data_IF_524435079630
#
_entry.id   IF_524435079630
#
_cell.length_a   1.000
_cell.length_b   1.000
_cell.length_c   1.000
_cell.angle_alpha   90.00
_cell.angle_beta   90.00
_cell.angle_gamma   90.00
#
_symmetry.space_group_name_H-M   'P 1'
#
loop_
_entity.id
_entity.type
_entity.pdbx_description
1 polymer ?
#
# COMPACT_ATOMS: atom_id res chain seq x y z
N UNK A 1 -14.60 -0.54 9.99
CA UNK A 1 -13.20 -1.68 9.45
C UNK A 1 -12.10 -0.78 9.75
N UNK A 2 -10.51 -0.83 10.00
CA UNK A 2 -9.91 -0.05 10.15
C UNK A 2 -8.62 -1.39 9.99
N UNK A 3 -8.01 -1.06 8.93
CA UNK A 3 -6.79 -1.91 7.89
C UNK A 3 -5.77 -0.94 8.66
N UNK A 4 -4.45 -2.36 9.13
CA UNK A 4 -3.33 -1.73 9.27
C UNK A 4 -2.27 -2.67 8.30
N UNK A 5 -1.56 -1.74 7.56
CA UNK A 5 -0.55 -2.19 6.82
C UNK A 5 0.54 -2.20 7.79
N UNK A 6 1.94 -3.11 7.73
CA UNK A 6 3.33 -2.86 7.88
C UNK A 6 4.30 -3.92 7.28
N UNK A 7 5.56 -3.51 6.17
CA UNK A 7 6.22 -3.46 6.06
C UNK A 7 7.71 -3.47 6.43
N UNK A 8 8.56 -4.36 6.35
CA UNK A 8 9.75 -4.46 6.59
C UNK A 8 10.43 -3.85 4.99
N UNK A 9 11.18 -2.99 4.79
CA UNK A 9 11.83 -2.89 3.89
C UNK A 9 13.25 -1.47 4.05
N UNK A 10 13.93 -1.73 3.23
CA UNK A 10 14.79 -0.53 3.30
C UNK A 10 14.97 0.24 2.15
N UNK A 11 14.25 1.37 2.21
CA UNK A 11 14.29 2.12 1.44
C UNK A 11 15.37 2.73 1.08
N UNK A 12 16.03 3.31 0.10
CA UNK A 12 17.01 4.13 -0.28
C UNK A 12 17.08 5.56 -0.19
N UNK A 13 17.56 6.22 -0.34
CA UNK A 13 17.61 8.25 0.44
C UNK A 13 16.36 8.77 -1.23
N UNK A 14 15.41 9.12 -0.58
CA UNK A 14 14.41 9.76 -1.48
C UNK A 14 13.52 8.95 -2.26
N UNK A 15 13.41 7.55 -1.63
CA UNK A 15 12.16 6.79 -1.67
C UNK A 15 11.83 6.43 -0.67
N UNK A 16 9.90 6.49 -1.31
CA UNK A 16 8.74 6.27 0.01
C UNK A 16 8.12 4.96 -0.20
N UNK A 17 7.22 4.23 0.59
CA UNK A 17 6.52 3.33 0.36
C UNK A 17 5.29 3.77 0.20
N UNK A 18 4.48 2.97 -0.14
CA UNK A 18 2.72 2.92 -0.26
C UNK A 18 1.99 1.73 -0.28
N UNK A 19 0.62 1.98 -0.14
CA UNK A 19 0.06 0.83 -0.40
C UNK A 19 -1.06 1.13 -1.57
N UNK A 20 -1.45 -0.01 -2.67
CA UNK A 20 -2.01 0.58 -3.29
C UNK A 20 -3.58 -0.52 -2.99
N UNK A 21 -4.70 0.00 -2.75
CA UNK A 21 -5.76 -0.73 -2.46
C UNK A 21 -7.27 -0.96 -3.30
N UNK A 22 -7.47 -1.53 -3.68
CA UNK A 22 -9.16 -1.22 -3.90
C UNK A 22 -10.27 -2.54 -3.23
N UNK A 23 -11.30 -1.72 -2.54
CA UNK A 23 -12.48 -2.22 -2.33
C UNK A 23 -13.01 -2.75 -3.55
N UNK A 24 -13.92 -4.28 -2.84
CA UNK A 24 -14.30 -5.23 -3.47
C UNK A 24 -13.94 -5.07 -4.82
N UNK A 25 -12.52 -4.88 -5.39
CA UNK A 25 -12.10 -4.91 -6.53
C UNK A 25 -10.63 -5.86 -6.72
N UNK A 26 -10.31 -6.20 -7.74
CA UNK A 26 -8.86 -6.72 -7.84
C UNK A 26 -7.65 -5.32 -8.28
N UNK A 27 -7.54 -4.86 -8.04
CA UNK A 27 -6.38 -3.61 -7.97
C UNK A 27 -5.67 -3.97 -9.39
N UNK A 28 -5.35 -4.82 -10.21
CA UNK A 28 -5.05 -4.95 -11.34
C UNK A 28 -5.79 -4.21 -12.58
N UNK A 29 -7.47 -4.27 -12.20
CA UNK A 29 -8.29 -3.75 -12.88
C UNK A 29 -9.00 -2.61 -12.64
N UNK A 30 -9.18 -2.48 -11.08
CA UNK A 30 -9.74 -1.56 -10.52
C UNK A 30 -8.62 0.23 -10.81
N UNK A 31 -8.95 1.54 -10.73
CA UNK A 31 -8.06 2.19 -9.88
C UNK A 31 -8.20 2.37 -8.65
N UNK A 32 -6.82 1.94 -8.12
CA UNK A 32 -6.82 1.74 -6.60
C UNK A 32 -6.35 3.17 -5.96
N UNK A 33 -6.54 2.94 -4.58
CA UNK A 33 -6.44 4.68 -3.67
C UNK A 33 -4.91 4.22 -3.50
N UNK A 34 -4.23 4.97 -3.44
CA UNK A 34 -2.64 5.39 -3.37
C UNK A 34 -3.26 5.62 -1.41
N UNK A 35 -1.91 4.74 -0.90
CA UNK A 35 -2.51 4.82 0.77
C UNK A 35 -0.77 5.10 0.89
N UNK A 36 0.13 6.31 1.32
CA UNK A 36 1.08 6.52 1.58
C UNK A 36 1.74 6.39 3.01
N UNK A 37 2.50 5.04 3.64
CA UNK A 37 2.81 4.79 4.63
C UNK A 37 4.21 5.46 5.00
N UNK A 38 4.17 5.29 6.55
CA UNK A 38 5.50 6.17 7.68
C UNK A 38 6.33 5.21 7.97
N UNK A 39 7.75 5.70 7.94
CA UNK A 39 8.79 5.18 8.48
C UNK A 39 8.47 5.28 9.74
N UNK A 40 9.22 4.18 10.52
CA UNK A 40 9.41 4.52 11.86
C UNK A 40 10.79 4.37 12.31
N UNK A 41 11.59 3.99 11.65
CA UNK A 41 12.92 3.60 11.95
C UNK A 41 12.81 2.42 11.78
N UNK A 42 14.57 1.87 11.35
CA UNK A 42 14.78 0.41 11.01
C UNK A 42 13.96 -0.22 10.01
N UNK A 43 13.52 0.41 9.06
CA UNK A 43 13.29 -0.14 7.85
C UNK A 43 11.98 -0.83 7.69
N UNK A 44 10.78 0.17 9.02
CA UNK A 44 9.90 -0.32 9.17
C UNK A 44 8.86 0.75 8.73
N UNK A 45 8.03 0.25 8.25
CA UNK A 45 6.96 1.12 7.40
C UNK A 45 5.70 0.74 7.56
N UNK A 46 4.78 1.39 8.47
CA UNK A 46 3.17 1.57 8.62
C UNK A 46 2.06 2.52 7.85
N UNK A 47 0.85 1.80 7.67
CA UNK A 47 -0.09 2.81 7.41
C UNK A 47 -1.52 2.11 7.94
N UNK A 48 -2.41 3.14 7.61
CA UNK A 48 -3.98 2.52 8.60
C UNK A 48 -5.12 3.70 7.81
N UNK A 49 -6.00 2.93 7.57
CA UNK A 49 -6.82 3.04 6.94
C UNK A 49 -7.96 2.70 7.03
N UNK A 50 -9.50 3.70 7.50
CA UNK A 50 -10.56 3.20 8.20
C UNK A 50 -11.65 3.52 7.02
N UNK A 51 -12.55 1.85 6.62
CA UNK A 51 -13.31 1.73 5.72
C UNK A 51 -14.59 1.16 6.04
N UNK A 52 -15.71 1.35 5.09
CA UNK A 52 -16.74 0.86 5.71
C UNK A 52 -16.80 -0.34 5.75
N UNK A 53 -17.84 -0.96 6.33
CA UNK A 53 -17.72 -2.75 6.71
C UNK A 53 -18.68 -3.18 5.76
N UNK A 54 -19.21 -2.56 4.59
CA UNK A 54 -20.21 -2.99 3.50
C UNK A 54 -19.46 -3.55 2.79
N UNK A 55 -17.74 -3.66 2.76
CA UNK A 55 -17.15 -4.22 1.82
C UNK A 55 -17.12 -5.94 1.94
N UNK A 56 -16.89 -6.96 0.78
CA UNK A 56 -16.60 -8.35 0.90
C UNK A 56 -15.43 -8.27 0.80
N UNK A 57 -14.47 -7.46 0.53
CA UNK A 57 -12.78 -8.42 -0.02
C UNK A 57 -11.93 -6.74 0.05
N UNK A 58 -10.96 -6.83 0.17
CA UNK A 58 -9.65 -5.63 -0.21
C UNK A 58 -8.69 -6.57 -0.88
N UNK A 59 -8.34 -6.12 -2.23
CA UNK A 59 -7.18 -6.51 -2.45
C UNK A 59 -6.16 -5.49 -2.20
N UNK A 60 -4.97 -5.47 -2.34
CA UNK A 60 -4.13 -4.66 -2.05
C UNK A 60 -2.64 -5.03 -2.51
N UNK A 61 -1.73 -4.10 -2.70
CA UNK A 61 0.01 -4.45 -3.13
C UNK A 61 0.75 -3.30 -2.36
N UNK A 62 1.94 -3.26 -1.99
CA UNK A 62 3.26 -2.35 -1.45
C UNK A 62 4.11 -2.08 -2.93
N UNK A 63 4.01 -0.67 -3.09
CA UNK A 63 4.94 -0.03 -4.15
C UNK A 63 5.54 1.07 -3.53
N UNK A 64 7.01 0.53 -3.77
CA UNK A 64 8.18 1.43 -4.22
C UNK A 64 8.09 3.12 -4.23
N UNK A 65 7.42 4.24 -4.37
CA UNK A 65 7.49 5.15 -4.90
C UNK A 65 8.44 6.51 -4.74
N UNK A 66 9.23 6.87 -5.99
CA UNK A 66 10.18 8.17 -5.93
C UNK A 66 9.88 9.90 -5.54
N UNK A 67 10.27 10.42 -5.29
CA UNK A 67 10.36 11.44 -4.74
C UNK A 67 9.38 12.47 -5.57
N UNK A 68 8.88 12.08 -6.98
CA UNK A 68 7.59 12.87 -7.14
C UNK A 68 6.22 11.62 -7.20
N UNK A 69 6.63 10.33 -6.66
CA UNK A 69 5.34 10.05 -6.43
C UNK A 69 5.10 9.19 -7.88
N UNK A 70 5.99 8.80 -8.44
CA UNK A 70 5.92 7.67 -9.61
C UNK A 70 6.51 6.48 -8.71
N UNK A 71 5.91 5.48 -9.67
CA UNK A 71 5.86 3.77 -8.89
C UNK A 71 7.80 3.55 -9.54
N UNK A 72 8.61 2.80 -8.45
CA UNK A 72 9.67 2.60 -8.96
C UNK A 72 9.38 0.94 -8.88
N UNK A 73 8.79 0.10 -8.26
CA UNK A 73 8.55 -0.93 -7.65
C UNK A 73 7.15 -1.35 -7.57
N UNK A 74 6.85 -2.27 -7.62
CA UNK A 74 5.62 -3.12 -7.38
C UNK A 74 5.28 -4.52 -7.34
N UNK A 75 4.88 -5.18 -6.34
CA UNK A 75 4.69 -6.36 -6.06
C UNK A 75 3.66 -6.69 -7.19
N UNK A 76 4.38 -8.18 -7.88
CA UNK A 76 3.79 -8.43 -8.86
C UNK A 76 2.20 -9.28 -8.20
N UNK A 77 2.09 -10.29 -7.85
CA UNK A 77 0.67 -10.22 -6.69
C UNK A 77 0.41 -9.61 -6.07
N UNK A 78 -0.98 -9.53 -5.99
CA UNK A 78 -1.74 -8.74 -4.89
C UNK A 78 -2.25 -9.50 -4.25
N UNK A 79 -2.18 -8.76 -3.05
CA UNK A 79 -2.71 -9.98 -1.76
C UNK A 79 -4.25 -9.41 -1.43
N UNK A 80 -4.74 -10.62 -0.60
CA UNK A 80 -6.18 -10.29 -0.47
C UNK A 80 -7.02 -10.68 0.94
N UNK A 81 -7.70 -9.60 1.32
CA UNK A 81 -8.19 -9.78 2.78
C UNK A 81 -9.58 -9.81 2.75
#
# INVERSE_FOLDING_TARGET
MTLHFTINYQAQWGQQLAVLYAADADITTASPVTLPMDCHGNSEWSAQVTLSDIHKYISYCYVVLDEQGNILRRESIPHFL
#
